data_IF_921117811156
#
_entry.id   IF_921117811156
#
_cell.length_a   1.000
_cell.length_b   1.000
_cell.length_c   1.000
_cell.angle_alpha   90.00
_cell.angle_beta   90.00
_cell.angle_gamma   90.00
#
_symmetry.space_group_name_H-M   'P 1'
#
loop_
_entity.id
_entity.type
_entity.pdbx_description
1 polymer ?
#
# COMPACT_ATOMS: atom_id res chain seq x y z
N UNK A 1 -39.71 63.78 -0.29
CA UNK A 1 -40.07 62.27 -1.06
C UNK A 1 -38.68 61.47 -1.49
N UNK A 2 -37.24 61.77 -0.66
CA UNK A 2 -36.53 61.14 -1.75
C UNK A 2 -35.19 61.26 -0.45
N UNK A 3 -35.40 59.87 -0.31
CA UNK A 3 -34.75 59.04 1.25
C UNK A 3 -34.59 58.18 1.54
N UNK A 4 -34.20 56.93 0.27
CA UNK A 4 -34.21 55.63 0.98
C UNK A 4 -33.65 54.41 -0.21
N UNK A 5 -33.13 55.02 -1.33
CA UNK A 5 -32.77 54.06 -1.95
C UNK A 5 -31.07 53.54 -2.15
N UNK A 6 -30.45 53.89 -0.81
CA UNK A 6 -28.95 54.09 -1.15
C UNK A 6 -28.50 52.59 -0.35
N UNK A 7 -29.21 52.09 0.38
CA UNK A 7 -28.83 50.98 1.26
C UNK A 7 -28.53 49.48 0.66
N UNK A 8 -28.65 48.72 -0.56
CA UNK A 8 -28.93 47.81 -1.31
C UNK A 8 -27.71 47.71 -2.14
N UNK A 9 -26.57 48.24 -2.12
CA UNK A 9 -25.27 48.06 -3.06
C UNK A 9 -24.43 46.76 -2.35
N UNK A 10 -24.11 46.92 -1.13
CA UNK A 10 -23.26 46.81 -0.76
C UNK A 10 -22.63 45.22 -0.39
N UNK A 11 -23.36 44.09 -0.28
CA UNK A 11 -22.92 42.97 -0.28
C UNK A 11 -22.86 41.66 -1.49
N UNK A 12 -22.72 42.81 -3.09
CA UNK A 12 -21.95 41.62 -3.56
C UNK A 12 -20.77 41.63 -4.47
N UNK A 13 -19.74 42.70 -3.55
CA UNK A 13 -18.63 43.41 -4.47
C UNK A 13 -17.81 42.31 -3.95
N UNK A 14 -17.39 42.11 -2.60
CA UNK A 14 -15.97 41.20 -1.47
C UNK A 14 -15.66 39.70 -2.19
N UNK A 15 -16.59 39.11 -3.05
CA UNK A 15 -16.90 37.53 -3.29
C UNK A 15 -16.12 37.76 -5.36
N UNK A 16 -16.58 38.82 -5.53
CA UNK A 16 -16.27 39.05 -7.06
C UNK A 16 -14.68 39.50 -7.12
N UNK A 17 -14.52 40.27 -6.48
CA UNK A 17 -13.18 41.19 -6.45
C UNK A 17 -12.15 40.83 -5.96
N UNK A 18 -12.10 39.01 -4.72
CA UNK A 18 -11.02 37.94 -4.76
C UNK A 18 -10.67 37.24 -5.74
N UNK A 19 -11.72 36.88 -6.94
CA UNK A 19 -11.84 36.67 -8.26
C UNK A 19 -11.08 37.17 -9.22
N UNK A 20 -10.83 38.47 -9.43
CA UNK A 20 -10.53 39.22 -10.10
C UNK A 20 -8.89 39.28 -10.10
N UNK A 21 -8.66 38.85 -8.46
CA UNK A 21 -6.89 39.27 -7.98
C UNK A 21 -6.09 37.54 -8.30
N UNK A 22 -7.05 36.74 -8.38
CA UNK A 22 -6.77 35.51 -8.09
C UNK A 22 -5.87 34.90 -9.04
N UNK A 23 -4.55 34.23 -8.97
CA UNK A 23 -3.58 33.52 -9.94
C UNK A 23 -4.26 32.53 -10.72
N UNK A 24 -3.98 32.38 -11.73
CA UNK A 24 -4.58 31.54 -12.86
C UNK A 24 -4.36 29.90 -12.18
N UNK A 25 -3.62 29.68 -11.59
CA UNK A 25 -2.92 28.34 -10.55
C UNK A 25 -4.31 28.29 -9.66
N UNK A 26 -4.54 29.58 -9.00
CA UNK A 26 -5.65 29.25 -8.11
C UNK A 26 -7.01 29.23 -8.34
N UNK A 27 -7.50 29.52 -9.26
CA UNK A 27 -9.08 29.07 -10.31
C UNK A 27 -8.95 28.11 -10.91
N UNK A 28 -7.76 27.39 -11.55
CA UNK A 28 -7.91 25.61 -11.63
C UNK A 28 -7.60 25.17 -10.86
N UNK A 29 -7.11 25.20 -9.45
CA UNK A 29 -7.16 24.20 -8.44
C UNK A 29 -8.68 24.19 -7.51
N UNK A 30 -9.36 25.46 -7.30
CA UNK A 30 -10.32 25.73 -7.19
C UNK A 30 -11.61 24.84 -7.93
N UNK A 31 -11.55 24.72 -9.34
CA UNK A 31 -12.16 24.18 -10.64
C UNK A 31 -11.77 22.71 -9.76
N UNK A 32 -10.92 22.30 -10.15
CA UNK A 32 -10.19 20.86 -9.82
C UNK A 32 -10.82 20.37 -8.53
N UNK A 33 -10.55 20.98 -7.63
CA UNK A 33 -11.41 20.82 -6.13
C UNK A 33 -12.73 20.19 -5.82
N UNK A 34 -13.45 20.61 -6.98
CA UNK A 34 -15.14 20.68 -6.88
C UNK A 34 -15.31 19.04 -7.73
N UNK A 35 -14.39 18.54 -8.22
CA UNK A 35 -14.18 17.19 -8.83
C UNK A 35 -14.40 16.27 -7.80
N UNK A 36 -15.46 15.67 -7.24
CA UNK A 36 -14.86 14.64 -6.14
C UNK A 36 -14.50 13.13 -6.65
N UNK A 37 -14.31 13.03 -8.04
CA UNK A 37 -13.80 11.88 -8.44
C UNK A 37 -12.68 12.11 -8.28
N UNK A 38 -12.03 13.48 -9.04
CA UNK A 38 -10.29 13.77 -9.51
C UNK A 38 -10.07 13.66 -7.87
N UNK A 39 -10.25 14.17 -7.17
CA UNK A 39 -9.87 14.32 -5.27
C UNK A 39 -9.62 12.84 -4.64
N UNK A 40 -10.80 11.86 -4.96
CA UNK A 40 -10.71 10.79 -4.69
C UNK A 40 -9.49 9.90 -5.36
N UNK A 41 -9.13 9.76 -6.52
CA UNK A 41 -8.15 8.94 -6.96
C UNK A 41 -6.86 10.00 -6.87
N UNK A 42 -6.82 11.22 -6.74
CA UNK A 42 -5.52 11.96 -5.81
C UNK A 42 -5.12 11.85 -4.33
N UNK A 43 -5.96 10.90 -3.75
CA UNK A 43 -5.58 10.15 -2.19
C UNK A 43 -5.63 8.66 -2.90
N UNK A 44 -6.35 7.95 -3.10
CA UNK A 44 -5.60 6.58 -3.91
C UNK A 44 -4.01 6.31 -4.30
N UNK A 45 -3.49 8.04 -5.57
CA UNK A 45 -2.18 7.82 -5.87
C UNK A 45 -1.05 7.83 -4.77
N UNK A 46 -2.20 9.16 -3.54
CA UNK A 46 -0.73 9.21 -2.97
C UNK A 46 -0.55 7.99 -1.76
N UNK A 47 -1.77 7.45 -1.68
CA UNK A 47 -1.55 5.94 -0.47
C UNK A 47 -0.85 5.43 -1.39
N UNK A 48 -0.56 4.84 -2.59
CA UNK A 48 0.14 4.03 -3.43
C UNK A 48 1.29 4.86 -3.35
N UNK A 49 1.83 5.85 -3.67
CA UNK A 49 3.20 6.47 -3.39
C UNK A 49 3.66 6.52 -1.91
N UNK A 50 2.95 6.55 -0.78
CA UNK A 50 3.12 6.13 0.69
C UNK A 50 3.35 4.62 0.68
N UNK A 51 2.99 3.61 0.16
CA UNK A 51 2.98 2.47 0.05
C UNK A 51 4.33 1.83 -0.62
N UNK A 52 4.55 2.79 -1.58
CA UNK A 52 6.06 2.07 -2.36
C UNK A 52 6.95 2.92 -1.73
N UNK A 53 7.11 4.18 -0.96
CA UNK A 53 8.56 4.85 0.16
C UNK A 53 8.06 3.83 1.23
N UNK A 54 7.35 3.17 1.93
CA UNK A 54 7.19 1.93 2.59
C UNK A 54 7.57 0.77 2.46
N UNK A 55 7.82 0.34 1.28
CA UNK A 55 7.94 -0.81 0.35
C UNK A 55 9.03 -1.47 0.99
N UNK A 56 10.03 -0.82 1.84
CA UNK A 56 11.12 -2.02 2.72
C UNK A 56 10.13 -2.22 3.82
N UNK A 57 9.69 -1.51 4.62
CA UNK A 57 8.70 -1.71 5.51
C UNK A 57 8.02 -3.04 5.60
N UNK A 58 7.11 -2.73 4.51
CA UNK A 58 5.90 -3.86 3.91
C UNK A 58 6.26 -4.87 3.74
N UNK A 59 8.07 -5.08 2.57
CA UNK A 59 8.28 -6.05 2.37
C UNK A 59 8.77 -7.25 3.13
N UNK A 60 8.18 -7.84 3.51
CA UNK A 60 8.80 -9.42 4.50
C UNK A 60 10.15 -10.67 3.64
N UNK A 61 9.96 -9.83 2.39
CA UNK A 61 10.98 -10.88 1.62
C UNK A 61 11.69 -9.76 0.21
N UNK A 62 13.03 -9.86 0.15
CA UNK A 62 13.48 -8.93 -0.72
C UNK A 62 12.91 -9.64 -2.11
N UNK A 63 12.65 -9.03 -3.10
CA UNK A 63 11.96 -9.54 -4.31
C UNK A 63 12.83 -9.68 -5.11
N UNK A 64 14.14 -9.19 -5.35
CA UNK A 64 15.15 -9.47 -6.22
C UNK A 64 16.14 -10.87 -5.72
N UNK A 65 15.62 -11.32 -4.40
CA UNK A 65 15.70 -12.77 -4.25
C UNK A 65 15.52 -13.60 -4.59
N UNK A 66 15.63 -14.37 -5.70
CA UNK A 66 15.73 -15.75 -6.01
C UNK A 66 16.39 -16.66 -4.85
N UNK A 67 15.48 -17.44 -4.39
CA UNK A 67 15.84 -18.72 -3.68
C UNK A 67 15.44 -19.51 -4.42
N UNK A 68 16.54 -20.00 -5.02
CA UNK A 68 16.63 -21.10 -5.81
C UNK A 68 17.26 -22.44 -5.47
N UNK A 69 17.41 -22.57 -3.97
CA UNK A 69 17.53 -23.63 -3.07
C UNK A 69 16.27 -24.00 -2.59
N UNK A 70 15.57 -23.20 -2.05
CA UNK A 70 13.79 -23.38 -1.72
C UNK A 70 12.73 -23.54 -2.74
N UNK A 71 13.19 -23.11 -4.32
CA UNK A 71 11.74 -23.58 -5.30
C UNK A 71 11.40 -24.63 -4.93
N UNK A 72 11.83 -25.64 -5.29
CA UNK A 72 11.35 -27.19 -5.06
C UNK A 72 10.52 -27.41 -3.70
N UNK A 73 10.79 -26.78 -2.58
CA UNK A 73 10.80 -27.34 -1.65
C UNK A 73 8.97 -27.14 -1.15
N UNK A 74 8.38 -28.42 -0.80
CA UNK A 74 7.02 -28.67 -0.60
C UNK A 74 6.91 -27.44 0.50
N UNK A 75 5.37 -26.85 1.03
CA UNK A 75 4.90 -25.92 2.07
C UNK A 75 4.74 -26.71 3.14
N UNK A 76 6.07 -26.67 4.03
CA UNK A 76 5.86 -26.74 5.59
C UNK A 76 5.35 -26.88 6.36
N UNK A 77 4.32 -27.80 6.86
CA UNK A 77 3.65 -27.88 7.57
C UNK A 77 3.56 -27.53 9.40
N UNK A 78 2.97 -26.70 9.87
CA UNK A 78 3.51 -26.58 11.20
C UNK A 78 2.85 -27.42 12.26
N UNK A 79 3.17 -27.75 13.06
CA UNK A 79 3.01 -29.32 13.91
C UNK A 79 2.82 -28.45 15.49
N UNK A 80 1.78 -28.86 16.14
CA UNK A 80 1.20 -27.84 17.14
C UNK A 80 1.26 -28.64 18.45
N UNK A 81 2.28 -30.68 18.49
CA UNK A 81 2.58 -31.03 19.66
C UNK A 81 3.66 -31.80 19.34
N UNK A 82 4.31 -32.10 20.50
CA UNK A 82 5.36 -32.72 20.22
C UNK A 82 5.24 -33.99 21.07
N UNK A 83 6.32 -34.98 21.44
CA UNK A 83 6.30 -35.89 22.43
C UNK A 83 6.30 -35.43 23.56
N UNK A 84 6.83 -34.25 24.41
CA UNK A 84 6.54 -33.85 25.51
C UNK A 84 5.57 -32.71 25.91
N UNK A 85 4.38 -32.24 24.74
CA UNK A 85 3.23 -31.18 24.66
C UNK A 85 3.02 -30.62 23.79
N UNK A 86 2.54 -29.19 24.32
CA UNK A 86 2.13 -28.36 23.07
C UNK A 86 3.45 -27.72 22.92
N UNK A 87 3.57 -27.71 21.63
CA UNK A 87 4.59 -26.69 20.77
C UNK A 87 4.49 -26.55 19.63
N UNK A 88 4.15 -25.48 19.48
CA UNK A 88 4.49 -25.05 17.61
C UNK A 88 5.36 -25.20 17.30
N UNK A 89 5.78 -25.89 16.68
CA UNK A 89 7.12 -25.61 15.60
C UNK A 89 7.22 -26.69 14.23
N UNK A 90 8.24 -26.05 13.57
CA UNK A 90 8.24 -27.14 12.07
C UNK A 90 9.56 -27.91 11.83
N UNK A 91 9.44 -28.80 11.08
CA UNK A 91 10.57 -29.77 11.38
C UNK A 91 11.65 -29.22 10.12
N UNK A 92 12.94 -29.55 10.75
CA UNK A 92 14.19 -29.43 9.42
C UNK A 92 13.86 -30.16 8.55
N UNK A 93 14.49 -29.19 7.11
CA UNK A 93 14.27 -29.63 6.16
C UNK A 93 16.17 -29.92 5.38
N UNK A 94 15.86 -31.22 4.93
CA UNK A 94 17.25 -32.08 4.58
C UNK A 94 16.72 -31.81 2.63
N UNK A 95 17.64 -31.14 2.29
CA UNK A 95 17.61 -31.35 1.02
C UNK A 95 18.61 -32.12 0.44
N UNK A 96 18.73 -33.07 -0.03
CA UNK A 96 19.49 -34.19 -0.76
C UNK A 96 18.79 -34.58 -2.15
N UNK A 97 20.08 -34.64 -2.94
CA UNK A 97 19.88 -34.69 -4.52
C UNK A 97 20.37 -36.18 -4.81
N UNK A 98 19.21 -36.65 -5.61
CA UNK A 98 18.87 -38.10 -6.09
C UNK A 98 19.75 -38.15 -7.01
N UNK A 99 20.76 -39.60 -6.95
CA UNK A 99 21.76 -39.44 -8.11
C UNK A 99 21.12 -40.15 -9.00
N UNK A 100 20.27 -41.03 -9.56
CA UNK A 100 19.77 -41.48 -10.40
C UNK A 100 18.80 -40.67 -11.46
N UNK A 101 18.01 -39.65 -10.70
CA UNK A 101 17.40 -38.80 -11.34
C UNK A 101 17.84 -37.13 -10.93
N UNK A 102 19.23 -36.87 -10.69
CA UNK A 102 19.64 -35.52 -10.30
C UNK A 102 18.27 -34.42 -9.81
N UNK A 103 17.03 -34.91 -9.60
CA UNK A 103 16.00 -34.18 -8.84
C UNK A 103 16.46 -33.97 -7.21
N UNK A 104 16.66 -33.00 -6.64
CA UNK A 104 16.67 -32.07 -5.89
C UNK A 104 15.50 -32.64 -4.40
N UNK A 105 15.75 -33.91 -4.05
CA UNK A 105 14.36 -34.02 -2.77
C UNK A 105 14.61 -33.35 -1.52
N UNK A 106 13.51 -32.89 -0.74
CA UNK A 106 13.26 -32.32 0.61
C UNK A 106 13.27 -33.40 1.09
N UNK A 107 13.57 -34.10 2.37
CA UNK A 107 13.03 -34.98 3.58
C UNK A 107 12.71 -34.25 4.78
N UNK A 108 11.30 -33.89 5.09
CA UNK A 108 11.03 -33.23 6.49
C UNK A 108 11.99 -34.61 7.91
N UNK A 109 12.85 -33.82 8.62
CA UNK A 109 13.64 -35.14 9.74
C UNK A 109 12.55 -34.14 11.15
N UNK A 110 11.77 -34.82 11.26
CA UNK A 110 11.07 -34.48 12.81
C UNK A 110 11.94 -34.70 14.02
N UNK A 111 12.84 -35.04 14.21
CA UNK A 111 13.22 -35.87 14.79
C UNK A 111 14.53 -34.52 15.65
N UNK A 112 14.22 -33.82 16.82
CA UNK A 112 14.97 -32.57 17.16
C UNK A 112 15.13 -32.80 18.71
#
# INVERSE_FOLDING_TARGET
MATHVEALTGVGGAAAERVSVASQRQLIWWRFRKHKVAMFSGVVILLFYLSAIGANFLATADPERSDALLNLMPPQPIKLFDETGWSPHVCAITGQRDMMTFKKVYKPDCNI
#
